data_IF_365331505476
#
_entry.id   IF_365331505476
#
_cell.length_a   1.000
_cell.length_b   1.000
_cell.length_c   1.000
_cell.angle_alpha   90.00
_cell.angle_beta   90.00
_cell.angle_gamma   90.00
#
_symmetry.space_group_name_H-M   'P 1'
#
loop_
_entity.id
_entity.type
_entity.pdbx_description
1 polymer ?
#
# COMPACT_ATOMS: atom_id res chain seq x y z
N UNK A 1 5.04 -10.62 4.37
CA UNK A 1 5.15 -9.42 4.02
C UNK A 1 5.99 -8.84 4.79
N UNK A 2 7.24 -9.14 5.27
CA UNK A 2 7.98 -9.19 6.68
C UNK A 2 8.21 -7.60 7.31
N UNK A 3 8.56 -6.72 6.53
CA UNK A 3 9.24 -5.48 7.02
C UNK A 3 7.77 -4.51 7.11
N UNK A 4 6.91 -4.17 6.26
CA UNK A 4 5.64 -3.13 6.99
C UNK A 4 4.80 -4.35 8.29
N UNK A 5 4.79 -5.38 8.08
CA UNK A 5 4.04 -6.06 9.13
C UNK A 5 4.81 -6.00 10.59
N UNK A 6 5.95 -5.69 10.51
CA UNK A 6 6.88 -5.65 11.67
C UNK A 6 6.67 -4.24 12.53
N UNK A 7 6.30 -3.02 11.43
CA UNK A 7 6.95 -1.76 11.76
C UNK A 7 5.53 -1.03 12.78
N UNK A 8 5.56 -0.27 14.14
CA UNK A 8 4.68 0.41 14.69
C UNK A 8 3.79 0.97 13.43
N UNK A 9 2.42 1.15 13.92
CA UNK A 9 1.58 1.85 13.37
C UNK A 9 2.02 3.63 13.12
N UNK A 10 2.96 4.09 14.26
CA UNK A 10 3.32 5.23 13.45
C UNK A 10 4.05 5.53 12.53
N UNK A 11 4.84 4.63 12.05
CA UNK A 11 5.83 4.57 11.25
C UNK A 11 5.07 4.06 9.89
N UNK A 12 4.33 3.11 9.44
CA UNK A 12 3.57 3.12 8.59
C UNK A 12 2.56 4.35 7.92
N UNK A 13 1.67 4.78 9.29
CA UNK A 13 0.94 6.53 8.48
C UNK A 13 2.31 7.20 8.09
N UNK A 14 3.42 7.90 8.70
CA UNK A 14 4.33 8.08 8.48
C UNK A 14 5.26 7.93 6.97
N UNK A 15 5.49 6.83 6.75
CA UNK A 15 5.73 6.00 4.97
C UNK A 15 4.52 6.62 4.60
N UNK A 16 3.01 6.04 4.43
CA UNK A 16 2.67 6.62 3.80
C UNK A 16 2.27 8.44 3.19
N UNK A 17 1.87 9.03 4.54
CA UNK A 17 2.20 10.29 4.19
C UNK A 17 3.23 10.35 3.22
N UNK A 18 4.70 10.08 3.75
CA UNK A 18 5.73 10.72 3.00
C UNK A 18 5.74 10.62 1.53
N UNK A 19 5.64 8.90 0.92
CA UNK A 19 5.60 8.91 0.20
C UNK A 19 4.56 9.40 -0.90
N UNK A 20 3.28 9.25 -0.56
CA UNK A 20 2.00 10.19 -1.17
C UNK A 20 2.44 11.66 -1.74
N UNK A 21 2.85 11.96 -0.40
CA UNK A 21 3.45 13.68 -0.71
C UNK A 21 4.50 13.61 -1.84
N UNK A 22 5.86 12.74 -1.86
CA UNK A 22 6.29 12.92 -2.62
C UNK A 22 6.05 12.50 -4.36
N UNK A 23 5.15 11.78 -4.21
CA UNK A 23 4.25 11.16 -5.93
C UNK A 23 3.47 12.75 -5.86
N UNK A 24 3.04 13.24 -5.15
CA UNK A 24 1.85 14.46 -5.42
C UNK A 24 2.98 15.80 -5.99
N UNK A 25 4.16 15.63 -5.55
CA UNK A 25 5.14 16.84 -5.90
C UNK A 25 6.30 16.14 -7.15
N UNK A 26 5.84 15.27 -7.33
CA UNK A 26 6.65 14.74 -8.79
C UNK A 26 8.00 14.11 -8.38
N UNK A 27 8.39 13.92 -7.05
CA UNK A 27 9.58 13.67 -6.49
C UNK A 27 9.91 12.08 -6.87
N UNK A 28 8.40 11.39 -6.77
CA UNK A 28 8.54 10.11 -7.00
C UNK A 28 7.12 9.84 -7.83
N UNK A 29 7.85 8.33 -8.51
CA UNK A 29 6.77 8.00 -9.39
C UNK A 29 5.62 7.32 -9.19
N UNK A 30 4.72 7.28 -9.73
CA UNK A 30 3.36 6.74 -9.38
C UNK A 30 3.46 5.40 -9.23
N UNK A 31 4.87 4.63 -9.55
CA UNK A 31 4.92 3.26 -9.16
C UNK A 31 5.19 3.02 -7.62
N UNK A 32 5.62 4.18 -7.22
CA UNK A 32 5.25 3.82 -5.47
C UNK A 32 3.56 3.66 -4.75
N UNK A 33 2.94 3.73 -6.07
CA UNK A 33 1.60 3.19 -5.37
C UNK A 33 1.51 1.77 -5.37
N UNK A 34 2.37 0.91 -5.70
CA UNK A 34 2.57 -0.98 -5.17
C UNK A 34 2.45 -0.25 -4.00
N UNK A 35 3.63 0.25 -3.07
CA UNK A 35 4.39 0.10 -2.31
C UNK A 35 3.37 0.86 -0.64
N UNK A 36 2.62 2.05 -1.79
CA UNK A 36 1.12 2.49 -0.74
C UNK A 36 0.15 1.25 -0.70
N UNK A 37 0.38 0.62 -1.63
CA UNK A 37 -0.90 -0.86 -1.50
C UNK A 37 0.07 -1.86 -0.74
N UNK A 38 0.81 -1.97 -0.47
CA UNK A 38 1.31 -2.81 0.67
C UNK A 38 1.31 -2.23 2.02
N UNK A 39 1.38 -0.82 2.37
CA UNK A 39 1.31 -0.31 3.45
C UNK A 39 -0.08 -0.10 3.96
N UNK A 40 -1.20 0.52 3.18
CA UNK A 40 -2.60 0.63 3.25
C UNK A 40 -3.40 -1.24 4.02
N UNK A 41 -2.74 -2.13 2.67
CA UNK A 41 -2.93 -3.28 3.29
C UNK A 41 -2.62 -3.95 4.59
N UNK A 42 -1.14 -3.79 4.92
CA UNK A 42 -0.89 -4.14 6.28
C UNK A 42 -1.54 -3.17 7.45
N UNK A 43 -1.83 -1.96 7.21
CA UNK A 43 -2.62 -0.74 7.91
C UNK A 43 -3.82 -1.50 8.81
N UNK A 44 -4.83 -1.92 7.50
CA UNK A 44 -5.94 -2.34 7.45
C UNK A 44 -5.78 -3.66 8.06
N UNK A 45 -4.73 -4.36 8.40
CA UNK A 45 -4.75 -5.85 9.05
C UNK A 45 -4.58 -5.17 10.72
N UNK A 46 -4.13 -4.14 10.71
CA UNK A 46 -3.87 -3.54 11.85
C UNK A 46 -5.11 -2.43 12.65
N UNK A 47 -6.24 -2.91 11.55
CA UNK A 47 -7.54 -1.89 12.24
C UNK A 47 -7.02 -0.40 11.84
N UNK A 48 -5.88 0.13 11.17
CA UNK A 48 -6.31 1.44 10.53
C UNK A 48 -6.65 1.44 9.06
N UNK A 49 -7.52 2.63 8.70
CA UNK A 49 -8.02 2.98 7.48
C UNK A 49 -6.91 4.27 6.85
N UNK A 50 -6.33 3.64 5.23
CA UNK A 50 -6.22 5.04 5.02
C UNK A 50 -6.54 5.05 3.90
N UNK A 51 -6.28 6.35 3.26
CA UNK A 51 -6.95 5.78 1.27
C UNK A 51 -5.98 5.76 0.12
N UNK A 52 -6.77 4.62 -0.66
CA UNK A 52 -5.99 5.00 -1.66
C UNK A 52 -5.92 6.18 -2.46
N UNK A 53 -4.98 6.68 -3.28
CA UNK A 53 -4.74 7.96 -4.13
C UNK A 53 -5.63 8.01 -5.18
N UNK A 54 -6.35 8.86 -5.55
CA UNK A 54 -7.66 9.03 -6.63
C UNK A 54 -7.31 8.27 -7.81
N UNK A 55 -6.30 8.20 -8.34
CA UNK A 55 -5.76 7.90 -9.16
C UNK A 55 -4.90 6.23 -9.10
N UNK A 56 -5.14 5.73 -8.20
CA UNK A 56 -4.52 4.56 -8.02
C UNK A 56 -4.58 3.54 -9.12
N UNK A 57 -6.07 3.38 -9.10
CA UNK A 57 -6.71 2.08 -9.96
C UNK A 57 -6.47 2.51 -11.29
N UNK A 58 -5.33 3.88 -11.60
CA UNK A 58 -5.22 3.55 -13.18
C UNK A 58 -3.56 3.43 -13.05
N UNK A 59 -3.14 2.88 -12.12
CA UNK A 59 -1.70 3.04 -12.59
C UNK A 59 -1.49 1.82 -12.22
N UNK A 60 -2.17 0.79 -10.90
CA UNK A 60 -1.70 -0.50 -10.53
C UNK A 60 -2.97 -1.29 -10.93
N UNK A 61 -1.89 -2.21 -11.20
CA UNK A 61 -2.57 -3.39 -11.87
C UNK A 61 -3.20 -4.77 -10.97
N UNK A 62 -4.51 -4.48 -10.19
CA UNK A 62 -5.31 -5.42 -8.85
C UNK A 62 -4.67 -6.57 -9.02
N UNK A 63 -4.46 -7.22 -10.39
CA UNK A 63 -3.68 -9.06 -10.26
C UNK A 63 -2.50 -9.23 -9.33
N UNK A 64 -1.38 -7.78 -9.79
CA UNK A 64 -0.54 -7.92 -9.47
C UNK A 64 -0.04 -7.33 -7.81
N UNK A 65 -1.30 -6.28 -7.71
CA UNK A 65 -1.44 -6.40 -6.42
C UNK A 65 -1.41 -7.44 -5.60
N UNK A 66 -2.47 -8.32 -5.71
CA UNK A 66 -3.10 -9.13 -5.26
C UNK A 66 -2.22 -10.45 -5.07
N UNK A 67 -1.36 -10.63 -6.01
CA UNK A 67 0.27 -11.48 -6.03
C UNK A 67 0.87 -10.88 -5.04
N UNK A 68 1.35 -9.82 -4.57
CA UNK A 68 2.41 -9.19 -4.24
C UNK A 68 1.64 -9.11 -2.52
N UNK A 69 0.36 -8.96 -2.23
CA UNK A 69 -0.43 -9.28 -1.06
C UNK A 69 -0.51 -10.42 -0.64
N UNK A 70 0.21 -11.76 -1.28
CA UNK A 70 -0.24 -12.88 -1.17
C UNK A 70 -1.48 -13.08 -1.05
N UNK A 71 -2.62 -12.75 -1.60
CA UNK A 71 -4.34 -12.58 -1.11
C UNK A 71 -4.90 -13.72 -1.98
N UNK A 72 -3.73 -14.50 -3.22
CA UNK A 72 -4.50 -15.16 -4.40
C UNK A 72 -4.73 -16.81 -3.65
N UNK A 73 -4.17 -16.76 -2.66
CA UNK A 73 -4.71 -18.05 -1.51
C UNK A 73 -5.66 -18.01 -0.52
N UNK A 74 -6.30 -16.95 -0.19
CA UNK A 74 -7.55 -16.99 0.34
C UNK A 74 -8.93 -17.09 -0.32
N UNK A 75 -8.85 -17.47 -1.46
CA UNK A 75 -10.53 -17.97 -2.48
C UNK A 75 -10.61 -18.81 -2.33
N UNK A 76 -10.41 -19.94 -1.82
CA UNK A 76 -10.81 -21.40 -1.97
C UNK A 76 -11.00 -21.57 -0.22
N UNK A 77 -12.14 -21.67 0.11
CA UNK A 77 -12.79 -21.72 1.26
C UNK A 77 -14.43 -22.09 0.74
#
# INVERSE_FOLDING_TARGET
MDFYENLPIEFLIRFYKEILHNVEEGILSKKMYYELGLIISVASRKGISLDFPADFKEEVNEEVLMDLLQLKQLRVG
#
